data_IF_655135194607
#
_entry.id   IF_655135194607
#
_cell.length_a   1.000
_cell.length_b   1.000
_cell.length_c   1.000
_cell.angle_alpha   90.00
_cell.angle_beta   90.00
_cell.angle_gamma   90.00
#
_symmetry.space_group_name_H-M   'P 1'
#
loop_
_entity.id
_entity.type
_entity.pdbx_description
1 polymer ?
#
# COMPACT_ATOMS: atom_id res chain seq x y z
N UNK A 1 16.57 -0.82 -0.81
CA UNK A 1 15.11 -1.23 -1.75
C UNK A 1 15.93 -1.60 -2.79
N UNK A 2 16.60 -1.11 -3.41
CA UNK A 2 17.03 -1.80 -4.76
C UNK A 2 17.04 -3.25 -5.07
N UNK A 3 17.90 -3.38 -4.06
CA UNK A 3 18.04 -5.29 -3.89
C UNK A 3 16.76 -5.93 -3.75
N UNK A 4 16.10 -5.48 -2.89
CA UNK A 4 14.35 -6.15 -2.92
C UNK A 4 13.58 -5.76 -4.59
N UNK A 5 13.64 -5.25 -4.90
CA UNK A 5 13.29 -4.72 -6.22
C UNK A 5 14.01 -5.80 -7.15
N UNK A 6 15.01 -5.31 -7.06
CA UNK A 6 16.11 -6.41 -8.00
C UNK A 6 15.21 -8.24 -7.74
N UNK A 7 15.60 -8.25 -6.56
CA UNK A 7 15.38 -9.50 -6.21
C UNK A 7 13.70 -10.43 -6.97
N UNK A 8 12.93 -9.25 -6.09
CA UNK A 8 11.45 -9.90 -6.67
C UNK A 8 11.26 -9.46 -8.43
N UNK A 9 11.57 -8.87 -8.76
CA UNK A 9 11.38 -8.93 -10.26
C UNK A 9 12.08 -9.83 -11.04
N UNK A 10 12.66 -11.07 -10.23
CA UNK A 10 13.92 -12.14 -10.73
C UNK A 10 12.92 -13.34 -10.71
N UNK A 11 11.87 -13.27 -9.78
CA UNK A 11 10.99 -14.26 -8.97
C UNK A 11 9.51 -13.80 -9.19
N UNK A 12 8.36 -14.87 -9.19
CA UNK A 12 7.04 -14.98 -9.01
C UNK A 12 6.35 -13.68 -8.32
N UNK A 13 6.97 -13.13 -7.44
CA UNK A 13 6.70 -12.06 -6.68
C UNK A 13 6.59 -10.40 -8.04
N UNK A 14 7.32 -10.80 -8.96
CA UNK A 14 7.26 -9.73 -9.98
C UNK A 14 5.91 -9.31 -10.30
N UNK A 15 5.78 -7.93 -10.43
CA UNK A 15 4.41 -7.58 -10.93
C UNK A 15 4.72 -6.26 -11.59
N UNK A 16 3.12 -5.28 -12.18
CA UNK A 16 3.52 -4.41 -12.40
C UNK A 16 3.57 -3.54 -11.36
N UNK A 17 2.85 -3.58 -10.35
CA UNK A 17 2.87 -2.83 -9.39
C UNK A 17 4.42 -2.36 -8.98
N UNK A 18 4.72 -3.56 -8.69
CA UNK A 18 6.25 -4.04 -8.03
C UNK A 18 7.00 -2.77 -8.89
N UNK A 19 6.72 -2.72 -10.48
CA UNK A 19 8.06 -2.19 -11.17
C UNK A 19 7.15 -0.79 -11.03
N UNK A 20 6.36 -0.43 -11.35
CA UNK A 20 6.03 1.31 -10.57
C UNK A 20 5.82 1.63 -9.15
N UNK A 21 5.29 1.11 -8.34
CA UNK A 21 5.07 1.54 -7.03
C UNK A 21 6.46 1.38 -5.86
N UNK A 22 7.06 0.43 -6.35
CA UNK A 22 8.74 0.05 -6.20
C UNK A 22 9.49 1.49 -6.53
N UNK A 23 9.44 1.70 -7.68
CA UNK A 23 10.20 3.00 -7.91
C UNK A 23 9.91 4.27 -7.23
N UNK A 24 8.52 4.26 -7.01
CA UNK A 24 7.93 5.33 -6.47
C UNK A 24 8.37 5.51 -4.39
N UNK A 25 8.36 4.49 -4.32
CA UNK A 25 8.78 3.74 -2.97
C UNK A 25 10.05 4.57 -2.68
N UNK A 26 11.03 3.69 -3.44
CA UNK A 26 12.28 4.46 -3.13
C UNK A 26 12.73 5.53 -3.43
N UNK A 27 12.23 6.18 -4.01
CA UNK A 27 12.23 7.92 -4.47
C UNK A 27 11.66 8.50 -3.37
N UNK A 28 10.47 8.00 -2.76
CA UNK A 28 9.91 8.78 -1.98
C UNK A 28 8.99 9.59 -3.03
N UNK A 29 8.39 9.22 -3.88
CA UNK A 29 7.19 10.12 -4.69
C UNK A 29 6.22 9.63 -4.96
N UNK A 30 5.72 10.38 -3.96
CA UNK A 30 4.47 9.37 -3.72
C UNK A 30 3.36 10.85 -4.35
N UNK A 31 3.36 11.03 -5.87
CA UNK A 31 2.32 12.36 -6.64
C UNK A 31 1.34 11.06 -6.50
N UNK A 32 -0.25 11.33 -6.79
CA UNK A 32 -1.10 10.33 -6.36
C UNK A 32 -1.88 10.11 -8.28
N UNK A 33 -2.09 8.77 -8.27
CA UNK A 33 -2.27 8.50 -8.91
C UNK A 33 -3.84 7.68 -8.54
N UNK A 34 -3.98 6.73 -7.37
CA UNK A 34 -4.44 6.41 -6.98
C UNK A 34 -3.98 6.19 -5.53
N UNK A 35 -4.91 6.93 -4.87
CA UNK A 35 -4.71 8.02 -3.56
C UNK A 35 -4.85 6.73 -2.44
N UNK A 36 -3.96 6.73 -1.02
CA UNK A 36 -4.22 5.64 0.20
C UNK A 36 -5.50 6.23 0.72
N UNK A 37 -6.43 7.17 0.40
CA UNK A 37 -7.52 6.79 0.84
C UNK A 37 -8.69 6.02 0.08
N UNK A 38 -8.46 6.38 -0.88
CA UNK A 38 -9.12 5.27 -1.93
C UNK A 38 -9.02 3.94 -2.18
N UNK A 39 -7.67 3.69 -1.95
CA UNK A 39 -7.20 2.17 -1.61
C UNK A 39 -7.87 1.63 0.29
N UNK A 40 -7.80 2.38 1.26
CA UNK A 40 -8.43 1.94 2.41
C UNK A 40 -9.96 1.89 1.95
N UNK A 41 -10.85 2.90 1.10
CA UNK A 41 -12.43 2.36 0.26
C UNK A 41 -12.39 1.49 0.20
N UNK A 42 -11.36 1.27 -1.11
CA UNK A 42 -12.11 -0.03 -1.79
C UNK A 42 -11.50 -1.23 -0.84
N UNK A 43 -10.68 -1.50 -0.24
CA UNK A 43 -10.38 -2.13 0.83
C UNK A 43 -11.29 -3.14 1.42
N UNK A 44 -11.98 -1.70 2.12
CA UNK A 44 -13.36 -1.82 3.23
C UNK A 44 -14.63 -2.37 2.44
N UNK A 45 -14.61 -2.12 1.62
CA UNK A 45 -15.54 -2.69 0.44
C UNK A 45 -15.57 -3.94 0.21
N UNK A 46 -14.47 -4.14 -0.14
CA UNK A 46 -13.82 -6.26 0.03
C UNK A 46 -13.98 -6.78 0.64
N UNK A 47 -14.00 -6.12 1.74
CA UNK A 47 -14.06 -6.62 3.27
C UNK A 47 -15.61 -6.65 3.75
N UNK A 48 -16.43 -5.91 2.99
CA UNK A 48 -17.79 -6.04 3.59
C UNK A 48 -17.93 -7.08 2.72
N UNK A 49 -17.89 -7.08 0.95
CA UNK A 49 -18.66 -8.23 0.70
C UNK A 49 -17.87 -9.66 0.91
N UNK A 50 -16.76 -10.03 1.39
CA UNK A 50 -16.04 -10.62 1.58
C UNK A 50 -17.06 -11.35 3.09
N UNK A 51 -17.24 -10.42 3.97
CA UNK A 51 -17.28 -11.21 5.42
C UNK A 51 -19.60 -11.51 5.11
N UNK A 52 -19.98 -10.87 4.39
CA UNK A 52 -21.60 -11.25 3.52
C UNK A 52 -21.40 -12.40 3.27
N UNK A 53 -20.46 -12.67 2.17
CA UNK A 53 -20.36 -14.03 1.62
C UNK A 53 -19.43 -15.57 2.71
N UNK A 54 -19.04 -14.76 3.69
CA UNK A 54 -18.45 -15.90 4.93
C UNK A 54 -17.10 -15.95 4.17
N UNK A 55 -16.85 -14.94 3.58
CA UNK A 55 -14.88 -15.40 2.97
C UNK A 55 -14.13 -14.88 4.21
N UNK A 56 -13.04 -15.77 4.44
CA UNK A 56 -11.83 -15.32 5.36
C UNK A 56 -11.02 -14.55 4.27
N UNK A 57 -10.59 -13.31 3.98
CA UNK A 57 -9.56 -12.62 3.75
C UNK A 57 -8.91 -12.25 4.53
N UNK A 58 -7.57 -12.50 5.14
CA UNK A 58 -7.06 -12.01 6.05
C UNK A 58 -5.69 -10.95 4.96
N UNK A 59 -5.09 -11.37 4.50
CA UNK A 59 -4.52 -9.96 3.29
C UNK A 59 -5.41 -8.61 3.23
N UNK A 60 -6.04 -9.08 2.97
CA UNK A 60 -7.35 -8.14 2.66
C UNK A 60 -7.64 -6.97 3.76
N UNK A 61 -7.33 -7.61 4.66
CA UNK A 61 -7.82 -7.04 6.16
C UNK A 61 -6.46 -6.22 6.63
N UNK A 62 -5.38 -7.08 6.62
CA UNK A 62 -4.22 -6.21 7.11
C UNK A 62 -3.90 -5.08 5.97
N UNK A 63 -4.45 -5.28 4.99
CA UNK A 63 -4.13 -4.11 3.87
C UNK A 63 -4.88 -3.15 4.45
N UNK A 64 -6.07 -3.24 4.48
CA UNK A 64 -7.34 -2.36 4.54
C UNK A 64 -6.67 -1.27 6.42
N UNK A 65 -5.96 -2.11 7.22
CA UNK A 65 -5.73 -2.08 8.21
C UNK A 65 -4.46 -0.68 8.25
N UNK A 66 -3.73 -0.94 7.29
CA UNK A 66 -2.73 -0.08 7.04
C UNK A 66 -3.00 1.04 6.11
N UNK A 67 -4.05 0.86 4.88
CA UNK A 67 -4.41 2.11 4.43
C UNK A 67 -5.47 2.98 5.33
N UNK A 68 -5.79 2.56 6.57
CA UNK A 68 -6.74 3.50 7.41
C UNK A 68 -6.11 4.31 8.48
N UNK A 69 -4.72 3.41 8.87
CA UNK A 69 -3.05 4.15 8.95
C UNK A 69 -2.83 5.17 8.49
N UNK A 70 -2.62 5.14 7.45
CA UNK A 70 -2.22 6.08 6.86
C UNK A 70 -3.49 7.31 6.62
N UNK A 71 -4.40 7.18 6.48
CA UNK A 71 -5.74 8.14 6.47
C UNK A 71 -5.61 9.18 8.07
N UNK A 72 -5.52 7.88 9.03
CA UNK A 72 -5.77 8.39 10.25
C UNK A 72 -3.98 9.43 10.42
N UNK A 73 -3.24 8.91 9.87
CA UNK A 73 -1.84 9.78 9.97
C UNK A 73 -1.78 11.13 9.13
N UNK A 74 -2.67 11.20 8.52
CA UNK A 74 -2.90 12.32 7.66
C UNK A 74 -1.90 12.18 6.10
N UNK A 75 -1.53 10.92 6.16
CA UNK A 75 -1.15 10.69 4.49
C UNK A 75 -1.90 10.03 3.55
N UNK A 76 -3.15 10.42 4.20
CA UNK A 76 -4.80 9.39 2.54
C UNK A 76 -4.15 10.30 1.61
N UNK A 77 -4.48 11.75 1.21
CA UNK A 77 -3.73 12.33 -0.25
C UNK A 77 -2.89 11.85 -0.99
N UNK A 78 -2.10 10.50 -0.61
CA UNK A 78 -0.29 10.54 -0.88
C UNK A 78 -0.96 9.13 -2.14
N UNK A 79 -0.63 9.10 -2.96
CA UNK A 79 -0.57 7.74 -3.91
C UNK A 79 -0.33 6.58 -2.74
N UNK A 80 -1.52 5.94 -3.57
CA UNK A 80 -0.81 3.95 -2.57
C UNK A 80 0.41 3.74 -2.14
N UNK A 81 1.63 3.90 -2.98
CA UNK A 81 2.39 3.67 -3.06
C UNK A 81 3.27 4.10 -1.68
N UNK A 82 2.73 5.44 -1.24
CA UNK A 82 2.93 5.91 -0.46
C UNK A 82 3.05 5.45 1.35
N UNK A 83 2.71 3.96 1.14
CA UNK A 83 2.28 3.22 1.85
C UNK A 83 3.70 2.52 2.51
N UNK A 84 4.62 2.96 1.71
CA UNK A 84 6.25 2.61 2.25
C UNK A 84 6.54 3.72 3.42
N UNK A 85 5.56 4.50 3.64
CA UNK A 85 6.40 5.71 4.51
C UNK A 85 5.99 4.75 5.78
N UNK A 86 4.61 3.89 6.17
CA UNK A 86 4.97 3.52 7.12
C UNK A 86 5.63 2.25 7.70
N UNK A 87 6.45 1.59 6.28
CA UNK A 87 6.90 0.49 5.98
C UNK A 87 8.42 0.69 6.54
N UNK A 88 9.00 1.66 6.30
CA UNK A 88 10.43 1.72 6.43
C UNK A 88 10.56 2.43 7.71
N UNK A 89 11.79 2.50 8.27
CA UNK A 89 11.37 2.88 10.08
C UNK A 89 11.92 4.23 9.40
N UNK A 90 11.57 5.35 10.28
CA UNK A 90 11.52 6.81 10.18
C UNK A 90 11.47 7.86 9.36
N UNK A 91 10.38 7.25 7.84
CA UNK A 91 10.00 7.71 7.14
C UNK A 91 8.93 8.68 7.78
N UNK A 92 7.98 8.33 7.95
CA UNK A 92 6.87 8.78 8.50
C UNK A 92 6.67 9.99 9.61
N UNK A 93 7.89 10.14 10.31
CA UNK A 93 8.11 10.47 11.58
C UNK A 93 8.41 11.86 11.20
N UNK A 94 8.35 12.98 10.11
CA UNK A 94 8.63 13.91 9.85
C UNK A 94 7.84 14.69 8.94
N UNK A 95 6.54 14.75 9.67
CA UNK A 95 5.46 15.05 8.67
C UNK A 95 5.37 16.47 9.39
#
# INVERSE_FOLDING_TARGET
LTMLREVFSQTGANSRVLKTDGEDMQNREHSCFFSAAHAAKDSGIALKLAKAQKLNLPLAAATRKQYDRMVKEGLGELDKSGIAELTFKGRHLHK
#
